data_IF_212009044805
#
_entry.id   IF_212009044805
#
_cell.length_a   1.000
_cell.length_b   1.000
_cell.length_c   1.000
_cell.angle_alpha   90.00
_cell.angle_beta   90.00
_cell.angle_gamma   90.00
#
_symmetry.space_group_name_H-M   'P 1'
#
loop_
_entity.id
_entity.type
_entity.pdbx_description
1 polymer ?
#
# COMPACT_ATOMS: atom_id res chain seq x y z
N UNK A 1 -24.16 67.42 -28.40
CA UNK A 1 -22.79 66.77 -27.69
C UNK A 1 -23.28 66.02 -27.18
N UNK A 2 -22.95 64.18 -27.41
CA UNK A 2 -23.65 63.00 -26.98
C UNK A 2 -22.38 62.76 -25.85
N UNK A 3 -22.85 62.38 -24.62
CA UNK A 3 -22.22 61.54 -23.78
C UNK A 3 -22.00 60.12 -23.53
N UNK A 4 -21.30 59.88 -23.77
CA UNK A 4 -21.04 58.44 -24.16
C UNK A 4 -20.38 57.42 -22.34
N UNK A 5 -21.80 57.09 -21.60
CA UNK A 5 -20.97 56.60 -20.36
C UNK A 5 -20.80 55.27 -20.58
N UNK A 6 -19.56 55.44 -19.74
CA UNK A 6 -18.51 54.28 -19.90
C UNK A 6 -18.58 53.42 -18.58
N UNK A 7 -19.39 52.26 -18.52
CA UNK A 7 -19.69 51.63 -17.39
C UNK A 7 -18.39 50.32 -16.88
N UNK A 8 -17.34 50.82 -15.50
CA UNK A 8 -16.46 49.70 -15.32
C UNK A 8 -17.29 49.23 -14.35
N UNK A 9 -17.18 47.84 -15.22
CA UNK A 9 -17.58 46.84 -14.20
C UNK A 9 -17.04 46.13 -13.48
N UNK A 10 -16.26 46.58 -12.01
CA UNK A 10 -14.98 46.22 -11.32
C UNK A 10 -15.19 44.70 -10.86
N UNK A 11 -14.67 43.87 -11.35
CA UNK A 11 -14.55 42.50 -10.86
C UNK A 11 -14.07 42.12 -9.48
N UNK A 12 -14.89 41.52 -8.58
CA UNK A 12 -15.03 41.02 -6.98
C UNK A 12 -14.80 39.90 -7.45
N UNK A 13 -13.49 39.17 -7.46
CA UNK A 13 -13.18 37.72 -7.73
C UNK A 13 -13.28 37.12 -6.29
N UNK A 14 -13.89 36.88 -4.97
CA UNK A 14 -13.90 36.48 -3.81
C UNK A 14 -13.27 34.75 -4.25
N UNK A 15 -11.99 34.57 -3.92
CA UNK A 15 -11.54 33.81 -3.77
C UNK A 15 -11.66 32.93 -2.24
N UNK A 16 -13.01 32.35 -2.72
CA UNK A 16 -13.49 31.15 -1.22
C UNK A 16 -13.06 29.72 -1.52
N UNK A 17 -11.38 29.79 -1.28
CA UNK A 17 -11.01 28.39 -1.14
C UNK A 17 -12.09 27.66 -0.03
N UNK A 18 -12.84 26.75 -0.21
CA UNK A 18 -13.33 25.49 0.18
C UNK A 18 -12.40 24.61 0.47
N UNK A 19 -11.76 24.63 1.38
CA UNK A 19 -10.84 22.88 1.67
C UNK A 19 -12.14 21.87 1.70
N UNK A 20 -12.07 21.03 0.80
CA UNK A 20 -13.00 19.99 0.81
C UNK A 20 -12.10 19.22 1.49
N UNK A 21 -12.13 18.37 2.88
CA UNK A 21 -11.66 17.60 3.75
C UNK A 21 -11.97 16.41 2.79
N UNK A 22 -11.17 15.83 2.11
CA UNK A 22 -11.14 14.46 1.56
C UNK A 22 -11.31 13.27 2.99
N UNK A 23 -12.30 13.00 2.41
CA UNK A 23 -12.14 11.97 3.75
C UNK A 23 -10.68 10.92 3.55
N UNK A 24 -9.86 10.99 4.49
CA UNK A 24 -8.68 10.55 3.92
C UNK A 24 -8.46 9.27 3.39
N UNK A 25 -8.37 8.45 2.35
CA UNK A 25 -8.08 7.27 2.07
C UNK A 25 -7.64 6.69 3.57
N UNK A 26 -8.04 5.72 4.12
CA UNK A 26 -7.39 4.95 5.20
C UNK A 26 -6.65 3.79 4.46
N UNK A 27 -5.10 4.50 4.77
CA UNK A 27 -3.61 4.01 4.04
C UNK A 27 -2.57 4.14 4.92
N UNK A 28 -1.95 2.64 4.80
CA UNK A 28 -0.87 2.74 5.83
C UNK A 28 0.35 2.50 4.63
N UNK A 29 1.61 3.11 4.68
CA UNK A 29 2.49 3.06 4.27
C UNK A 29 3.67 3.20 5.27
N UNK A 30 4.93 1.86 5.29
CA UNK A 30 6.30 2.10 5.84
C UNK A 30 7.14 2.97 5.23
N UNK A 31 6.60 3.84 4.07
CA UNK A 31 7.58 4.38 2.94
C UNK A 31 7.33 6.30 3.34
N UNK A 32 6.18 6.04 3.91
CA UNK A 32 5.86 7.94 3.71
C UNK A 32 4.92 7.83 4.44
N UNK A 33 4.34 6.69 5.59
CA UNK A 33 3.27 6.85 6.28
C UNK A 33 3.93 7.61 7.60
N UNK A 34 2.91 8.37 8.37
CA UNK A 34 3.43 9.11 10.04
C UNK A 34 3.06 8.30 10.82
N UNK A 35 1.87 7.89 10.77
CA UNK A 35 0.58 6.83 11.57
C UNK A 35 0.94 5.65 11.30
N UNK A 36 1.52 5.00 11.59
CA UNK A 36 1.16 3.63 11.80
C UNK A 36 0.70 2.65 13.06
N UNK A 37 -0.10 3.00 13.69
CA UNK A 37 -0.03 2.56 15.24
C UNK A 37 0.63 1.71 15.71
N UNK A 38 0.02 0.91 16.42
CA UNK A 38 0.67 -0.39 17.04
C UNK A 38 2.03 -0.72 16.04
N UNK A 39 2.25 -0.81 14.60
CA UNK A 39 2.80 -1.14 13.46
C UNK A 39 4.29 -0.24 13.51
N UNK A 40 4.31 0.84 14.49
CA UNK A 40 5.10 1.83 14.51
C UNK A 40 6.26 1.13 15.59
N UNK A 41 6.04 -0.18 16.34
CA UNK A 41 6.78 -0.73 17.16
C UNK A 41 7.48 -1.81 16.12
N UNK A 42 7.30 -2.48 15.45
CA UNK A 42 8.26 -2.77 14.64
C UNK A 42 9.66 -2.36 14.50
N UNK A 43 10.88 -3.20 14.58
CA UNK A 43 11.86 -2.60 14.42
C UNK A 43 12.51 -2.34 12.57
N UNK A 44 12.89 -1.53 12.26
CA UNK A 44 14.07 -1.34 10.94
C UNK A 44 14.85 -1.69 11.40
N UNK A 45 15.70 -3.14 10.91
CA UNK A 45 17.14 -3.78 11.14
C UNK A 45 18.06 -3.78 9.92
N UNK A 46 19.00 -3.61 9.97
CA UNK A 46 20.33 -3.44 8.90
C UNK A 46 20.04 -4.92 8.19
N UNK A 47 20.37 -4.81 6.72
CA UNK A 47 19.89 -5.80 6.12
C UNK A 47 21.11 -6.95 6.47
N UNK A 48 20.80 -8.43 6.70
CA UNK A 48 21.35 -9.85 7.40
C UNK A 48 21.93 -9.26 8.79
N UNK A 49 20.89 -8.58 9.42
CA UNK A 49 20.95 -8.78 11.01
C UNK A 49 20.52 -10.63 10.87
N UNK A 50 21.60 -11.10 11.75
CA UNK A 50 20.51 -12.74 11.96
C UNK A 50 20.55 -13.53 13.39
N UNK A 51 19.49 -12.01 14.04
CA UNK A 51 18.99 -12.27 15.34
C UNK A 51 17.95 -11.04 15.24
N UNK A 52 16.83 -11.07 15.22
CA UNK A 52 15.77 -9.96 15.19
C UNK A 52 15.60 -9.45 16.35
N UNK A 53 15.27 -8.29 16.97
CA UNK A 53 15.40 -7.52 17.99
C UNK A 53 14.05 -7.29 17.95
N UNK A 54 13.10 -7.99 17.26
CA UNK A 54 11.36 -7.97 16.99
C UNK A 54 11.03 -8.94 18.03
N UNK A 55 10.08 -8.88 18.77
CA UNK A 55 9.23 -9.66 19.22
C UNK A 55 7.82 -9.68 19.08
N UNK A 56 7.65 -8.88 18.18
CA UNK A 56 6.51 -8.72 17.80
C UNK A 56 5.54 -9.50 16.69
N UNK A 57 4.58 -10.22 16.64
CA UNK A 57 3.83 -11.27 15.71
C UNK A 57 2.74 -10.68 14.96
N UNK A 58 2.07 -9.92 15.70
CA UNK A 58 1.09 -8.87 15.41
C UNK A 58 1.01 -7.40 15.56
N UNK A 59 0.50 -6.47 15.08
CA UNK A 59 0.71 -5.59 14.86
C UNK A 59 -0.59 -4.85 14.49
N UNK A 60 -0.83 -3.45 14.53
CA UNK A 60 -2.60 -3.08 13.82
C UNK A 60 -1.93 -1.46 13.52
N UNK A 61 -2.53 -0.59 12.28
CA UNK A 61 -1.84 0.63 12.02
C UNK A 61 -3.35 1.08 12.28
N UNK A 62 -3.17 2.62 12.31
CA UNK A 62 -4.39 3.58 13.02
C UNK A 62 -5.56 3.33 11.61
N UNK A 63 -5.39 3.20 10.49
CA UNK A 63 -5.75 3.25 9.53
C UNK A 63 -6.90 1.62 9.66
N UNK A 64 -6.81 0.60 10.38
CA UNK A 64 -7.42 -0.16 10.66
C UNK A 64 -6.94 -1.75 9.91
N UNK A 65 -5.49 -1.48 9.57
CA UNK A 65 -4.94 -2.82 8.75
C UNK A 65 -4.47 -3.71 10.11
N UNK A 66 -4.31 -4.91 10.08
CA UNK A 66 -3.78 -5.83 11.16
C UNK A 66 -2.73 -6.78 10.20
N UNK A 67 -1.66 -6.62 10.56
CA UNK A 67 -0.62 -7.51 9.93
C UNK A 67 -0.17 -8.42 11.16
N UNK A 68 -0.17 -9.85 10.73
CA UNK A 68 -0.14 -11.41 11.63
C UNK A 68 0.80 -12.07 10.89
N UNK A 69 1.87 -12.20 11.51
CA UNK A 69 3.05 -13.26 11.12
C UNK A 69 2.53 -14.73 11.38
N UNK A 70 2.89 -15.63 10.60
CA UNK A 70 2.29 -17.27 11.33
C UNK A 70 3.05 -17.26 12.44
N UNK A 71 2.21 -18.50 12.48
CA UNK A 71 3.40 -19.25 14.09
C UNK A 71 4.64 -19.30 14.22
N UNK A 72 5.20 -18.85 14.87
CA UNK A 72 6.85 -18.74 15.43
C UNK A 72 7.17 -17.98 14.38
N UNK A 73 6.87 -17.35 13.76
CA UNK A 73 7.61 -16.05 13.34
C UNK A 73 7.22 -14.72 14.05
N UNK A 74 7.94 -13.74 13.69
CA UNK A 74 7.65 -12.43 13.90
C UNK A 74 8.66 -11.25 13.12
N UNK A 75 6.92 -10.31 13.06
CA UNK A 75 7.05 -9.25 12.51
C UNK A 75 8.48 -8.18 12.33
N UNK A 76 8.81 -8.25 10.92
CA UNK A 76 10.22 -7.39 11.09
C UNK A 76 10.70 -6.10 10.07
N UNK A 77 10.99 -4.99 10.27
CA UNK A 77 11.25 -4.42 9.02
C UNK A 77 12.93 -4.18 8.39
N UNK A 78 12.47 -3.85 6.70
CA UNK A 78 14.13 -3.67 6.77
C UNK A 78 14.04 -2.52 5.78
N UNK A 79 15.04 -1.94 5.35
CA UNK A 79 15.29 -0.79 4.27
C UNK A 79 16.59 -1.34 3.42
N UNK A 80 16.22 -1.44 2.41
CA UNK A 80 16.65 -1.60 0.73
C UNK A 80 16.69 -0.67 -0.13
N UNK A 81 17.74 0.02 -0.24
CA UNK A 81 17.91 1.20 -1.76
C UNK A 81 16.70 2.46 -1.45
N UNK A 82 16.18 2.42 -0.21
CA UNK A 82 15.19 3.72 0.66
C UNK A 82 13.79 3.15 0.48
N UNK A 83 13.48 1.73 -0.13
CA UNK A 83 12.36 1.06 -0.21
C UNK A 83 12.14 0.45 1.29
N UNK A 84 11.72 0.53 2.39
CA UNK A 84 11.19 -0.14 3.54
C UNK A 84 10.09 -0.75 3.33
N UNK A 85 9.94 -2.16 3.97
CA UNK A 85 9.03 -2.92 3.97
C UNK A 85 9.16 -3.91 5.14
N UNK A 86 7.68 -4.45 5.54
CA UNK A 86 7.85 -5.30 6.64
C UNK A 86 8.03 -6.68 5.83
N UNK A 87 8.90 -8.26 6.54
CA UNK A 87 8.53 -9.30 6.53
C UNK A 87 7.99 -10.02 7.69
N UNK A 88 8.89 -11.23 7.37
CA UNK A 88 8.49 -11.75 8.76
C UNK A 88 10.26 -12.22 8.78
N UNK A 89 10.40 -12.55 10.27
CA UNK A 89 11.83 -13.10 10.40
C UNK A 89 11.50 -15.00 11.31
N UNK A 90 12.05 -15.73 11.25
CA UNK A 90 11.69 -16.79 12.00
C UNK A 90 13.44 -17.59 12.24
N UNK A 91 13.44 -17.52 13.69
CA UNK A 91 14.80 -18.39 13.28
C UNK A 91 14.49 -19.72 13.75
N UNK A 92 14.46 -20.18 12.20
CA UNK A 92 14.81 -21.65 11.90
C UNK A 92 16.31 -21.90 12.27
N UNK A 93 16.63 -22.54 13.16
CA UNK A 93 18.20 -23.57 13.36
C UNK A 93 18.96 -24.03 12.45
N UNK A 94 18.52 -24.22 10.99
CA UNK A 94 18.93 -24.47 9.47
C UNK A 94 19.49 -23.45 9.20
N UNK A 95 20.70 -22.82 9.56
CA UNK A 95 21.41 -21.85 8.64
C UNK A 95 21.32 -21.59 7.30
N UNK A 96 20.77 -22.55 6.39
CA UNK A 96 19.63 -22.05 4.88
C UNK A 96 18.34 -22.15 4.57
N UNK A 97 17.82 -21.71 5.90
CA UNK A 97 16.34 -21.00 5.55
C UNK A 97 15.40 -19.98 6.67
N UNK A 98 16.55 -19.49 7.55
CA UNK A 98 15.85 -18.32 7.64
C UNK A 98 15.85 -17.42 6.80
N UNK A 99 14.38 -16.48 7.13
CA UNK A 99 13.91 -15.43 6.22
C UNK A 99 14.65 -14.12 6.45
N UNK A 100 15.38 -13.90 5.85
CA UNK A 100 15.91 -12.38 6.07
C UNK A 100 15.21 -11.15 5.90
N UNK A 101 14.04 -10.78 6.90
CA UNK A 101 12.94 -9.60 7.25
C UNK A 101 12.30 -9.65 5.88
N UNK A 102 11.99 -10.56 5.29
CA UNK A 102 11.39 -10.75 3.81
C UNK A 102 10.05 -11.94 4.31
N UNK A 103 9.58 -12.06 3.22
CA UNK A 103 7.97 -13.05 3.18
C UNK A 103 8.84 -14.32 1.98
N UNK A 104 9.20 -14.96 3.11
CA UNK A 104 10.05 -16.58 1.92
C UNK A 104 9.20 -17.97 2.07
N UNK A 105 9.87 -18.81 1.78
CA UNK A 105 9.46 -20.24 2.14
C UNK A 105 8.65 -20.57 3.13
N UNK A 106 7.60 -21.35 3.61
CA UNK A 106 6.53 -21.59 4.98
C UNK A 106 6.37 -20.39 5.76
N UNK A 107 7.01 -19.14 5.31
CA UNK A 107 6.26 -17.78 5.70
C UNK A 107 4.56 -17.54 5.23
N UNK A 108 3.97 -17.25 6.10
CA UNK A 108 2.86 -16.28 5.90
C UNK A 108 2.77 -14.86 6.28
N UNK A 109 2.33 -14.01 5.90
CA UNK A 109 2.38 -12.64 6.50
C UNK A 109 0.46 -12.49 6.41
N UNK A 110 -0.05 -12.57 7.13
CA UNK A 110 -2.05 -12.27 7.04
C UNK A 110 -2.12 -10.29 7.15
N UNK A 111 -2.62 -10.05 6.34
CA UNK A 111 -3.55 -8.76 6.64
C UNK A 111 -4.63 -8.62 6.76
N UNK A 112 -5.17 -8.46 7.90
CA UNK A 112 -6.64 -8.14 8.03
C UNK A 112 -6.88 -6.95 8.15
N UNK A 113 -8.33 -6.59 7.65
CA UNK A 113 -8.59 -5.64 7.85
C UNK A 113 -10.00 -5.46 8.63
N UNK A 114 -10.33 -4.02 9.58
CA UNK A 114 -11.24 -3.78 10.36
C UNK A 114 -12.72 -4.05 10.09
N UNK A 115 -12.60 -3.78 8.96
CA UNK A 115 -13.90 -3.97 7.88
C UNK A 115 -13.98 -4.79 6.48
N UNK A 116 -15.07 -5.19 5.95
CA UNK A 116 -14.91 -5.84 4.61
C UNK A 116 -14.82 -4.37 3.65
N UNK A 117 -13.66 -4.62 2.75
CA UNK A 117 -13.93 -3.15 2.05
C UNK A 117 -12.68 -4.20 0.55
N UNK A 118 -13.03 -3.13 0.16
CA UNK A 118 -12.49 -3.11 -1.41
C UNK A 118 -11.05 -2.07 -1.70
N UNK A 119 -9.95 -2.94 -2.32
CA UNK A 119 -8.33 -2.07 -1.47
C UNK A 119 -8.60 -1.23 -3.29
N UNK A 120 -7.91 -0.18 -3.35
CA UNK A 120 -7.33 1.31 -4.45
C UNK A 120 -6.27 0.52 -4.48
N UNK A 121 -5.49 -0.03 -3.75
CA UNK A 121 -4.22 -0.55 -3.96
C UNK A 121 -3.61 -1.43 -2.98
N UNK A 122 -2.55 -2.41 -2.88
CA UNK A 122 -1.86 -3.15 -2.28
C UNK A 122 -0.10 -2.76 -2.81
N UNK A 123 0.72 -2.42 -1.64
CA UNK A 123 1.73 -1.90 -1.97
C UNK A 123 2.90 -3.24 -1.58
N UNK A 124 3.81 -3.64 -2.68
CA UNK A 124 4.60 -4.49 -2.10
C UNK A 124 6.14 -4.24 -2.19
N UNK A 125 6.93 -4.13 -1.47
CA UNK A 125 8.35 -4.26 -1.24
C UNK A 125 9.26 -4.95 -1.83
N UNK A 126 10.59 -5.07 -2.36
CA UNK A 126 11.28 -6.13 -2.96
C UNK A 126 10.93 -6.87 -3.96
N UNK A 127 10.67 -7.87 -4.00
CA UNK A 127 10.84 -8.86 -5.15
C UNK A 127 11.92 -8.87 -6.57
N UNK A 128 12.64 -9.21 -6.82
CA UNK A 128 14.20 -9.06 -7.42
C UNK A 128 13.97 -9.75 -9.12
N UNK A 129 14.73 -9.75 -9.67
CA UNK A 129 14.88 -9.87 -11.10
C UNK A 129 15.90 -11.14 -10.93
N UNK A 130 16.03 -12.17 -12.06
CA UNK A 130 16.79 -12.89 -12.16
C UNK A 130 18.42 -12.21 -12.47
N UNK A 131 19.65 -12.64 -11.44
CA UNK A 131 20.46 -11.83 -11.57
C UNK A 131 20.69 -10.66 -10.18
N UNK A 132 19.72 -10.27 -9.96
CA UNK A 132 20.02 -8.66 -8.88
C UNK A 132 20.46 -8.79 -7.72
N UNK A 133 20.29 -9.98 -7.52
CA UNK A 133 21.30 -10.28 -6.47
C UNK A 133 21.61 -11.76 -5.71
N UNK A 134 22.32 -12.78 -6.68
CA UNK A 134 22.29 -13.86 -6.67
C UNK A 134 21.20 -14.82 -6.68
N UNK A 135 20.30 -14.05 -7.42
CA UNK A 135 19.10 -15.45 -7.24
C UNK A 135 18.96 -15.79 -8.36
N UNK A 136 18.86 -17.20 -8.99
CA UNK A 136 18.78 -17.80 -9.51
C UNK A 136 17.36 -18.10 -10.71
N UNK A 137 16.40 -17.24 -10.06
CA UNK A 137 15.49 -17.72 -11.01
C UNK A 137 14.36 -15.66 -10.95
N UNK A 138 13.66 -15.84 -11.23
CA UNK A 138 12.96 -14.17 -11.36
C UNK A 138 12.16 -14.80 -9.77
N UNK A 139 11.62 -13.64 -9.23
CA UNK A 139 10.86 -13.78 -7.80
C UNK A 139 9.30 -13.72 -8.35
N UNK A 140 8.10 -14.05 -7.13
CA UNK A 140 7.12 -14.32 -7.25
C UNK A 140 6.38 -14.13 -5.81
N UNK A 141 5.79 -12.91 -5.86
CA UNK A 141 4.58 -13.17 -4.84
C UNK A 141 3.34 -13.76 -4.99
N UNK A 142 2.91 -14.41 -4.14
CA UNK A 142 1.38 -15.11 -4.02
C UNK A 142 0.75 -14.45 -3.14
N UNK A 143 -0.29 -13.56 -3.37
CA UNK A 143 -1.50 -13.21 -2.85
C UNK A 143 -2.75 -13.42 -3.02
N UNK A 144 -3.11 -14.03 -1.88
CA UNK A 144 -4.74 -14.90 -2.03
C UNK A 144 -5.81 -13.73 -1.03
N UNK A 145 -6.79 -13.19 -1.64
CA UNK A 145 -7.79 -12.93 -1.08
C UNK A 145 -9.12 -14.02 -1.74
N UNK A 146 -9.63 -13.67 -0.89
CA UNK A 146 -11.23 -14.84 -1.18
C UNK A 146 -11.33 -15.97 -1.56
N UNK A 147 -10.51 -16.68 -1.16
CA UNK A 147 -9.73 -17.84 -1.79
C UNK A 147 -8.91 -17.76 -2.74
N UNK A 148 -8.53 -17.21 -3.56
CA UNK A 148 -8.04 -16.70 -5.01
C UNK A 148 -6.63 -16.53 -5.04
N UNK A 149 -5.78 -17.42 -5.36
CA UNK A 149 -4.51 -17.12 -5.47
C UNK A 149 -3.60 -16.12 -6.44
N UNK A 150 -3.53 -14.56 -6.60
CA UNK A 150 -2.42 -14.41 -7.75
C UNK A 150 -1.33 -14.18 -7.77
N UNK A 151 -0.39 -14.03 -8.55
CA UNK A 151 0.84 -14.02 -8.55
C UNK A 151 1.17 -12.04 -8.90
N UNK A 152 2.20 -11.81 -8.71
CA UNK A 152 3.02 -10.47 -8.70
C UNK A 152 4.62 -11.18 -9.21
N UNK A 153 5.05 -11.24 -11.03
CA UNK A 153 5.76 -11.61 -11.29
C UNK A 153 6.66 -10.33 -12.25
N UNK A 154 8.15 -10.39 -11.48
CA UNK A 154 9.11 -8.97 -12.00
C UNK A 154 9.66 -9.91 -13.25
N UNK A 155 9.35 -8.63 -14.42
CA UNK A 155 9.34 -8.75 -15.73
C UNK A 155 11.20 -8.26 -15.41
N UNK A 156 11.39 -6.74 -15.12
CA UNK A 156 12.19 -6.33 -15.17
C UNK A 156 12.35 -5.31 -14.15
N UNK A 157 13.87 -4.57 -13.79
CA UNK A 157 14.13 -3.62 -13.01
C UNK A 157 12.36 -2.83 -12.78
N UNK A 158 11.86 -2.12 -13.96
CA UNK A 158 10.67 -1.29 -14.13
C UNK A 158 9.52 -2.07 -14.14
N UNK A 159 9.11 -3.20 -14.22
CA UNK A 159 7.89 -3.90 -14.46
C UNK A 159 7.83 -5.09 -13.78
N UNK A 160 6.54 -5.11 -13.34
CA UNK A 160 6.09 -6.57 -13.14
C UNK A 160 4.47 -6.89 -13.87
N UNK A 161 4.29 -8.15 -14.17
CA UNK A 161 2.87 -8.06 -13.55
C UNK A 161 1.90 -9.11 -12.86
N UNK A 162 0.50 -8.36 -12.77
CA UNK A 162 0.03 -8.67 -11.79
C UNK A 162 -1.20 -9.76 -12.20
N UNK A 163 -1.39 -11.06 -11.61
CA UNK A 163 -2.78 -12.09 -12.50
C UNK A 163 -3.40 -12.05 -11.25
N UNK A 164 -4.67 -11.97 -11.06
CA UNK A 164 -5.83 -12.15 -10.16
C UNK A 164 -7.16 -12.45 -10.69
N UNK A 165 -7.43 -13.62 -10.91
CA UNK A 165 -8.86 -14.31 -11.25
C UNK A 165 -9.15 -13.62 -12.82
N UNK A 166 -8.02 -13.82 -13.37
CA UNK A 166 -8.43 -13.36 -14.92
C UNK A 166 -8.31 -11.94 -14.97
N UNK A 167 -7.90 -11.03 -13.99
CA UNK A 167 -7.51 -9.43 -14.37
C UNK A 167 -5.79 -9.54 -14.20
N UNK A 168 -5.31 -9.33 -15.98
CA UNK A 168 -3.93 -8.77 -15.58
C UNK A 168 -3.99 -7.76 -16.13
N UNK A 169 -2.71 -6.45 -15.44
CA UNK A 169 -2.38 -6.00 -15.12
C UNK A 169 -0.72 -5.69 -15.66
N UNK A 170 -0.28 -4.83 -16.01
CA UNK A 170 1.47 -4.64 -16.08
C UNK A 170 1.38 -3.42 -14.40
N UNK A 171 2.49 -4.08 -14.07
CA UNK A 171 2.73 -2.70 -12.74
C UNK A 171 3.95 -2.38 -12.78
N UNK A 172 3.98 -0.79 -12.69
CA UNK A 172 5.33 -0.16 -12.73
C UNK A 172 6.11 0.10 -11.60
N UNK A 173 7.10 0.08 -11.75
CA UNK A 173 8.11 -0.08 -10.00
C UNK A 173 8.20 1.61 -9.90
N UNK A 174 7.39 1.95 -8.69
CA UNK A 174 7.50 3.52 -8.24
C UNK A 174 8.66 3.94 -7.82
N UNK A 175 9.64 3.16 -7.75
CA UNK A 175 11.15 2.98 -7.45
C UNK A 175 11.42 1.51 -8.05
N UNK A 176 12.56 1.93 -9.25
CA UNK A 176 13.43 0.56 -10.01
C UNK A 176 13.89 0.03 -8.85
N UNK A 177 14.07 -1.44 -9.50
CA UNK A 177 14.78 -2.58 -9.18
C UNK A 177 16.42 -2.41 -9.29
N UNK A 178 17.54 -1.93 -8.97
CA UNK A 178 18.95 -1.88 -9.20
C UNK A 178 19.66 -3.04 -8.38
N UNK A 179 21.10 -2.85 -9.10
CA UNK A 179 22.16 -3.76 -8.81
C UNK A 179 22.23 -3.94 -6.86
N UNK A 180 21.35 -3.09 -6.22
CA UNK A 180 21.48 -2.79 -4.63
C UNK A 180 20.02 -3.58 -4.04
N UNK A 181 18.91 -3.42 -5.02
CA UNK A 181 18.09 -3.95 -4.67
C UNK A 181 16.82 -3.17 -4.68
N UNK A 182 15.99 -3.54 -4.36
CA UNK A 182 14.58 -2.98 -3.68
C UNK A 182 13.53 -2.08 -4.53
N UNK A 183 12.64 -2.71 -5.69
CA UNK A 183 11.58 -2.13 -6.13
C UNK A 183 10.28 -2.05 -5.39
N UNK A 184 9.52 -0.89 -5.42
CA UNK A 184 8.30 -0.55 -4.61
C UNK A 184 7.27 -0.70 -5.80
N UNK A 185 6.52 -1.88 -5.27
CA UNK A 185 5.29 -2.12 -6.48
C UNK A 185 4.24 -1.78 -5.99
N UNK A 186 3.84 -0.98 -6.65
CA UNK A 186 1.86 -0.21 -6.34
C UNK A 186 0.97 -1.01 -7.16
N UNK A 187 0.43 -2.39 -6.79
CA UNK A 187 -0.34 -2.48 -7.52
C UNK A 187 -2.23 -1.92 -7.20
N UNK A 188 -2.26 -1.21 -8.32
CA UNK A 188 -3.39 -0.25 -8.18
C UNK A 188 -4.88 -1.57 -8.22
N UNK A 189 -5.88 -1.09 -7.61
CA UNK A 189 -7.11 -2.06 -7.46
C UNK A 189 -6.76 -3.51 -7.77
N UNK A 190 -5.75 -4.18 -7.14
CA UNK A 190 -5.35 -5.56 -7.19
C UNK A 190 -6.56 -6.71 -7.44
N UNK A 191 -7.53 -6.25 -6.91
CA UNK A 191 -9.38 -7.24 -6.46
C UNK A 191 -10.46 -6.81 -6.88
N UNK A 192 -10.15 -5.62 -8.31
CA UNK A 192 -11.43 -4.66 -8.88
C UNK A 192 -12.24 -4.31 -7.50
N UNK A 193 -13.50 -4.51 -7.71
CA UNK A 193 -14.55 -3.64 -6.81
C UNK A 193 -14.14 -5.41 -5.28
N UNK A 194 -14.00 -6.49 -5.25
CA UNK A 194 -14.42 -7.13 -4.69
C UNK A 194 -13.69 -6.93 -3.41
N UNK A 195 -14.86 -6.99 -2.44
CA UNK A 195 -14.71 -6.57 -0.53
C UNK A 195 -14.09 -7.76 -0.56
N UNK A 196 -13.29 -7.77 0.05
CA UNK A 196 -12.08 -8.58 1.12
C UNK A 196 -11.70 -8.21 2.47
N UNK A 197 -11.80 -9.41 3.47
CA UNK A 197 -11.77 -8.82 4.90
C UNK A 197 -10.30 -8.91 5.18
N UNK A 198 -9.58 -10.48 4.69
CA UNK A 198 -7.54 -9.69 4.46
C UNK A 198 -7.43 -10.93 3.19
N UNK A 199 -5.77 -10.53 3.09
CA UNK A 199 -5.24 -11.02 1.94
C UNK A 199 -4.13 -11.63 3.06
N UNK A 200 -3.62 -12.59 2.24
CA UNK A 200 -2.60 -13.87 2.60
C UNK A 200 -1.18 -13.51 1.70
N UNK A 201 -0.01 -13.46 2.40
CA UNK A 201 1.21 -13.20 1.38
C UNK A 201 1.94 -14.24 1.79
N UNK A 202 2.61 -15.00 0.90
CA UNK A 202 2.90 -15.90 0.55
C UNK A 202 4.08 -16.57 -0.43
N UNK A 203 4.90 -17.52 -0.36
CA UNK A 203 5.39 -17.67 -1.61
C UNK A 203 4.86 -18.86 -2.68
N UNK A 204 5.85 -18.92 -3.85
CA UNK A 204 5.43 -20.37 -4.00
C UNK A 204 5.97 -21.72 -3.53
N UNK A 205 5.22 -22.46 -3.46
CA UNK A 205 5.85 -23.79 -2.78
C UNK A 205 6.57 -24.74 -4.43
N UNK A 206 7.82 -24.46 -4.32
CA UNK A 206 8.77 -25.41 -5.35
C UNK A 206 9.61 -26.55 -4.34
N UNK A 207 9.45 -27.67 -5.04
CA UNK A 207 10.75 -28.39 -4.97
C UNK A 207 12.17 -28.55 -4.92
N UNK A 208 11.98 -28.03 -3.44
CA UNK A 208 13.36 -27.83 -3.08
C UNK A 208 13.62 -26.39 -1.29
N UNK A 209 12.36 -25.97 -0.90
CA UNK A 209 12.70 -24.97 0.13
C UNK A 209 13.62 -24.30 0.40
N UNK A 210 13.50 -23.27 -0.50
CA UNK A 210 14.97 -22.00 -0.74
C UNK A 210 13.96 -20.75 -0.92
N UNK A 211 14.57 -20.07 0.07
CA UNK A 211 14.30 -18.46 0.53
C UNK A 211 14.85 -18.07 -1.05
N UNK A 212 15.36 -18.82 -2.02
CA UNK A 212 15.82 -17.89 -3.37
C UNK A 212 14.30 -18.13 -4.37
N UNK A 213 13.17 -18.28 -4.13
CA UNK A 213 12.20 -18.31 -4.78
C UNK A 213 11.32 -16.94 -4.68
N UNK A 214 11.07 -16.17 -3.70
CA UNK A 214 10.69 -15.24 -2.86
C UNK A 214 11.25 -14.50 -1.69
N UNK A 215 11.55 -13.12 -2.23
CA UNK A 215 12.30 -12.30 -1.25
C UNK A 215 11.55 -10.70 -1.55
N UNK A 216 10.19 -10.70 -0.73
CA UNK A 216 9.73 -9.71 -0.69
C UNK A 216 8.48 -9.62 0.58
N UNK A 217 8.48 -8.05 0.69
CA UNK A 217 7.39 -7.77 2.17
C UNK A 217 6.36 -6.85 1.26
N UNK A 218 5.35 -6.49 2.63
CA UNK A 218 4.49 -5.63 2.48
C UNK A 218 4.85 -3.93 2.15
N UNK A 219 4.64 -3.10 1.62
CA UNK A 219 4.87 -2.08 2.36
C UNK A 219 3.94 -0.66 2.16
N UNK A 220 2.57 -1.33 2.04
CA UNK A 220 1.53 -0.44 2.32
C UNK A 220 0.36 -0.83 1.50
N UNK A 221 -0.73 -0.20 1.71
CA UNK A 221 -2.17 -1.00 1.32
C UNK A 221 -2.87 0.53 1.61
N UNK A 222 -4.00 0.57 0.92
CA UNK A 222 -5.17 1.70 0.15
C UNK A 222 -6.86 1.55 0.50
N UNK A 223 -7.70 1.51 1.30
CA UNK A 223 -8.61 1.05 1.45
C UNK A 223 -9.63 2.06 -0.09
N UNK A 224 -10.47 1.83 -0.37
CA UNK A 224 -11.77 2.77 -1.56
C UNK A 224 -12.18 3.29 -0.38
N UNK A 225 -12.58 4.15 -0.43
CA UNK A 225 -13.38 5.29 0.33
C UNK A 225 -14.73 4.81 0.41
N UNK A 226 -15.74 4.67 1.51
CA UNK A 226 -17.03 4.28 1.40
C UNK A 226 -17.65 5.56 0.59
N UNK A 227 -18.81 5.03 0.32
CA UNK A 227 -19.57 6.02 -0.80
C UNK A 227 -20.51 6.99 -0.10
N UNK A 228 -20.20 6.38 1.48
CA UNK A 228 -21.25 6.91 2.17
C UNK A 228 -20.73 8.53 2.44
N UNK A 229 -19.02 8.18 2.40
CA UNK A 229 -18.12 9.14 3.07
C UNK A 229 -18.14 10.64 1.84
N UNK A 230 -18.14 9.73 0.55
CA UNK A 230 -18.14 10.96 -0.29
C UNK A 230 -19.41 11.28 -0.66
N UNK A 231 -20.57 10.94 -0.95
CA UNK A 231 -21.90 11.82 -0.32
C UNK A 231 -21.95 12.38 0.70
N UNK A 232 -21.68 12.10 1.86
CA UNK A 232 -21.73 13.20 2.93
C UNK A 232 -20.91 14.63 2.36
N UNK A 233 -19.85 14.44 1.86
CA UNK A 233 -18.94 15.27 1.58
C UNK A 233 -19.26 15.78 0.47
N UNK A 234 -19.86 15.65 -0.49
CA UNK A 234 -20.73 16.46 -1.66
C UNK A 234 -22.02 17.30 -1.34
N UNK A 235 -22.79 16.43 -0.36
CA UNK A 235 -24.07 17.66 0.21
C UNK A 235 -23.13 18.52 1.09
N UNK A 236 -22.51 18.24 1.85
CA UNK A 236 -21.77 19.92 2.79
C UNK A 236 -21.53 20.25 1.91
N UNK A 237 -20.76 20.25 0.71
CA UNK A 237 -20.19 20.59 -0.33
C UNK A 237 -21.63 22.18 -1.28
N UNK A 238 -22.63 21.18 -1.45
CA UNK A 238 -24.07 21.67 -2.09
C UNK A 238 -24.50 22.53 -1.21
N UNK A 239 -24.55 22.15 0.20
CA UNK A 239 -25.41 22.92 1.48
C UNK A 239 -24.21 24.40 1.60
N UNK A 240 -23.35 23.96 1.52
CA UNK A 240 -22.30 25.56 1.16
C UNK A 240 -22.26 26.53 0.28
N UNK A 241 -22.48 25.77 -1.11
CA UNK A 241 -22.80 26.78 -2.36
C UNK A 241 -24.06 27.08 -2.01
N UNK A 242 -24.75 26.74 -1.72
CA UNK A 242 -26.24 27.09 -1.65
C UNK A 242 -26.49 28.20 -0.87
N UNK A 243 -25.86 28.18 0.36
CA UNK A 243 -25.92 29.07 1.47
C UNK A 243 -25.08 30.60 0.93
N UNK A 244 -24.14 30.38 0.59
CA UNK A 244 -23.66 31.67 -0.11
C UNK A 244 -24.04 32.46 -1.40
N UNK A 245 -25.03 31.84 -2.19
CA UNK A 245 -25.65 32.37 -3.12
C UNK A 245 -27.11 33.04 -2.12
N UNK A 246 -27.42 32.75 -1.15
CA UNK A 246 -28.81 33.40 -0.28
C UNK A 246 -27.67 34.85 0.19
N UNK A 247 -26.37 34.96 0.78
CA UNK A 247 -26.14 35.79 1.17
C UNK A 247 -25.50 36.92 0.36
N UNK A 248 -25.20 36.19 -0.73
CA UNK A 248 -24.91 37.64 -2.36
C UNK A 248 -26.33 38.14 -2.65
N UNK A 249 -27.19 37.72 -2.47
CA UNK A 249 -28.18 38.18 -2.27
C UNK A 249 -29.00 39.14 -1.64
N UNK A 250 -29.10 39.23 -0.30
CA UNK A 250 -29.22 39.54 0.79
C UNK A 250 -28.56 41.43 0.52
N UNK A 251 -27.10 41.68 0.03
CA UNK A 251 -26.77 42.66 0.01
C UNK A 251 -26.77 43.00 -1.40
N UNK A 252 -27.74 43.20 -2.27
CA UNK A 252 -28.06 43.73 -3.15
C UNK A 252 -29.44 44.60 -3.11
N UNK A 253 -29.73 44.34 -1.90
CA UNK A 253 -31.16 45.16 -1.73
C UNK A 253 -31.65 46.48 -1.31
#
# INVERSE_FOLDING_TARGET
MKLKSTLICAGLVAGSAIAFGNADAQAFSFNNGTDLGSCSAIPIENVGTKTPTSTISTCTTDDGFTLTANTGGVLTGKTVNGVTGVGIYRDESSANQGSQQEIDFGEELLLTLDEETALSSLDIAFLYEKRAVRDLIDEVALITANGITGTLEVIDAFTAIWNWDGLTQTVNAKSPANSKGGALWKITNPFGDIKISSVSLTSPQEAGESYRYSDYAIAGAEKVPEPATVAGLALVAGALAVSRRRKSNEESS
#
